data_IF_145861269953
#
_entry.id   IF_145861269953
#
_cell.length_a   1.000
_cell.length_b   1.000
_cell.length_c   1.000
_cell.angle_alpha   90.00
_cell.angle_beta   90.00
_cell.angle_gamma   90.00
#
_symmetry.space_group_name_H-M   'P 1'
#
loop_
_entity.id
_entity.type
_entity.pdbx_description
1 polymer ?
#
# COMPACT_ATOMS: atom_id res chain seq x y z
N UNK A 1 -15.66 17.44 -3.08
CA UNK A 1 -14.40 17.03 -3.92
C UNK A 1 -14.11 15.72 -3.01
N UNK A 2 -13.89 14.62 -3.69
CA UNK A 2 -13.44 13.74 -2.15
C UNK A 2 -11.57 14.01 -2.50
N UNK A 3 -10.69 14.40 -1.41
CA UNK A 3 -9.45 14.46 -1.81
C UNK A 3 -9.00 13.02 -1.66
N UNK A 4 -9.35 12.21 -2.34
CA UNK A 4 -8.29 10.96 -2.72
C UNK A 4 -6.85 11.93 -3.13
N UNK A 5 -5.86 11.03 -2.40
CA UNK A 5 -4.63 11.03 -2.58
C UNK A 5 -4.31 10.86 -4.67
N UNK A 6 -3.91 11.41 -5.94
CA UNK A 6 -3.53 10.74 -6.93
C UNK A 6 -2.66 9.53 -6.80
N UNK A 7 -2.88 8.78 -7.40
CA UNK A 7 -1.87 7.57 -7.66
C UNK A 7 -0.61 8.10 -7.88
N UNK A 8 -0.23 9.02 -8.71
CA UNK A 8 1.45 9.99 -8.56
C UNK A 8 1.95 10.72 -7.85
N UNK A 9 1.11 11.05 -6.33
CA UNK A 9 1.64 11.47 -5.28
C UNK A 9 1.93 10.32 -4.08
N UNK A 10 1.25 9.19 -4.26
CA UNK A 10 1.34 7.99 -3.52
C UNK A 10 2.79 7.42 -3.98
N UNK A 11 2.59 7.67 -5.39
CA UNK A 11 4.20 6.56 -6.10
C UNK A 11 5.23 8.01 -5.91
N UNK A 12 5.17 8.76 -6.01
CA UNK A 12 6.41 9.81 -4.98
C UNK A 12 6.72 10.01 -3.90
N UNK A 13 5.70 9.72 -2.87
CA UNK A 13 5.76 9.48 -1.69
C UNK A 13 6.47 8.07 -1.09
N UNK A 14 6.21 7.00 -1.94
CA UNK A 14 6.88 5.61 -1.60
C UNK A 14 8.06 5.59 -2.65
N UNK A 15 8.73 6.79 -3.29
CA UNK A 15 10.03 6.57 -4.25
C UNK A 15 9.89 5.34 -5.54
N UNK A 16 8.42 5.87 -5.49
CA UNK A 16 8.17 4.88 -7.17
C UNK A 16 7.63 5.74 -8.35
N UNK A 17 8.25 5.60 -9.34
CA UNK A 17 7.46 5.68 -10.39
C UNK A 17 5.86 5.79 -10.86
N UNK A 18 4.88 6.79 -11.20
CA UNK A 18 3.62 6.77 -11.74
C UNK A 18 3.06 5.74 -12.18
N UNK A 19 4.41 4.98 -13.07
CA UNK A 19 4.17 4.15 -14.43
C UNK A 19 4.13 2.57 -13.82
N UNK A 20 4.82 2.63 -12.49
CA UNK A 20 4.80 1.27 -11.62
C UNK A 20 3.64 1.43 -11.13
N UNK A 21 2.87 2.50 -10.05
CA UNK A 21 2.14 2.53 -9.37
C UNK A 21 0.28 2.26 -10.41
N UNK A 22 0.42 2.60 -11.23
CA UNK A 22 -0.18 2.22 -12.71
C UNK A 22 -0.30 1.10 -13.47
N UNK A 23 0.99 0.20 -13.07
CA UNK A 23 0.81 -1.20 -13.77
C UNK A 23 0.50 -1.85 -12.27
N UNK A 24 0.66 -1.62 -11.15
CA UNK A 24 -0.26 -2.34 -9.92
C UNK A 24 -1.30 -2.43 -10.07
N UNK A 25 -2.08 -0.97 -10.20
CA UNK A 25 -3.64 -1.05 -10.42
C UNK A 25 -4.11 -2.16 -11.40
N UNK A 26 -3.32 -2.07 -12.03
CA UNK A 26 -3.64 -2.76 -14.27
C UNK A 26 -3.54 -4.39 -13.61
N UNK A 27 -2.43 -4.80 -12.59
CA UNK A 27 -2.55 -5.87 -12.35
C UNK A 27 -1.56 -6.60 -13.09
N UNK A 28 -0.74 -5.88 -14.09
CA UNK A 28 0.80 -6.18 -15.24
C UNK A 28 1.93 -6.00 -14.37
N UNK A 29 1.93 -5.47 -13.17
CA UNK A 29 3.45 -5.85 -12.03
C UNK A 29 2.92 -6.43 -11.23
N UNK A 30 3.54 -7.54 -10.29
CA UNK A 30 3.12 -8.40 -9.23
C UNK A 30 3.90 -6.91 -8.02
N UNK A 31 3.24 -6.30 -7.20
CA UNK A 31 3.54 -5.33 -6.36
C UNK A 31 4.41 -6.18 -5.57
N UNK A 32 6.05 -5.76 -5.95
CA UNK A 32 7.15 -5.61 -5.88
C UNK A 32 7.25 -5.94 -3.95
N UNK A 33 7.92 -7.21 -3.44
CA UNK A 33 7.60 -7.23 -2.26
C UNK A 33 8.19 -5.64 -1.15
N UNK A 34 8.96 -4.85 -1.88
CA UNK A 34 9.43 -3.50 -1.32
C UNK A 34 8.66 -2.64 -1.70
N UNK A 35 7.57 -2.70 -2.85
CA UNK A 35 6.42 -2.04 -2.47
C UNK A 35 5.74 -2.08 -1.49
N UNK A 36 4.99 -3.30 -0.93
CA UNK A 36 4.08 -3.60 0.14
C UNK A 36 4.55 -2.98 1.34
N UNK A 37 6.04 -3.31 1.82
CA UNK A 37 6.56 -2.96 2.87
C UNK A 37 6.82 -1.29 3.09
N UNK A 38 6.47 -0.39 1.48
CA UNK A 38 6.63 0.98 1.71
C UNK A 38 5.44 1.44 1.89
N UNK A 39 4.57 0.78 1.05
CA UNK A 39 3.02 1.24 1.35
C UNK A 39 2.68 1.61 2.28
N UNK A 40 2.86 -0.03 3.22
CA UNK A 40 2.10 -0.53 4.55
C UNK A 40 3.18 0.65 5.84
N UNK A 41 4.42 1.02 5.28
CA UNK A 41 4.73 1.73 6.51
C UNK A 41 3.71 3.61 6.17
N UNK A 42 3.60 3.57 4.62
CA UNK A 42 3.18 5.00 4.29
C UNK A 42 2.08 5.73 5.09
N UNK A 43 1.15 4.07 4.85
CA UNK A 43 -0.58 4.25 5.16
C UNK A 43 -0.36 4.01 6.70
N UNK A 44 0.78 3.08 7.00
CA UNK A 44 0.31 2.66 8.82
C UNK A 44 -0.51 1.38 8.59
N UNK A 45 -0.91 0.59 7.79
CA UNK A 45 -1.19 -0.34 7.98
C UNK A 45 -0.63 -1.61 7.54
N UNK A 46 -1.49 -2.79 7.70
CA UNK A 46 -0.72 -3.92 7.44
C UNK A 46 -0.39 -4.38 5.81
N UNK A 47 0.03 -5.39 5.60
CA UNK A 47 0.24 -5.84 4.31
C UNK A 47 -0.78 -6.62 3.41
N UNK A 48 -1.28 -7.36 4.53
CA UNK A 48 -2.72 -8.20 4.75
C UNK A 48 -3.79 -7.26 4.29
N UNK A 49 -3.86 -6.16 4.92
CA UNK A 49 -4.99 -5.06 4.65
C UNK A 49 -4.92 -4.36 2.90
N UNK A 50 -3.44 -4.24 2.86
CA UNK A 50 -3.12 -3.52 1.65
C UNK A 50 -3.56 -5.15 -0.01
N UNK A 51 -3.55 -6.32 0.48
CA UNK A 51 -3.51 -7.29 -0.24
C UNK A 51 -5.14 -7.91 -0.51
N UNK A 52 -5.67 -7.19 0.48
CA UNK A 52 -6.98 -7.33 0.64
C UNK A 52 -7.50 -9.49 1.36
N UNK A 53 -6.65 -9.08 1.94
CA UNK A 53 -6.86 -10.82 3.09
C UNK A 53 -7.20 -10.56 4.44
N UNK A 54 -7.16 -9.50 4.53
CA UNK A 54 -7.84 -8.89 5.88
C UNK A 54 -8.92 -7.79 5.92
N UNK A 55 -9.80 -7.16 6.34
CA UNK A 55 -10.95 -5.71 6.49
C UNK A 55 -9.77 -5.06 7.62
N UNK A 56 -9.08 -6.15 8.50
CA UNK A 56 -8.70 -4.98 9.72
C UNK A 56 -7.21 -3.99 8.82
N UNK A 57 -7.13 -2.54 8.90
CA UNK A 57 -6.25 -2.21 8.69
C UNK A 57 -4.91 -2.21 9.82
N UNK A 58 -5.36 -2.30 10.87
CA UNK A 58 -3.99 -2.85 11.89
C UNK A 58 -4.46 -4.08 12.76
N UNK A 59 -3.16 -4.99 12.46
CA UNK A 59 -3.12 -6.04 13.76
C UNK A 59 -3.44 -5.23 14.89
N UNK A 60 -4.36 -5.18 15.43
CA UNK A 60 -4.37 -4.76 17.08
C UNK A 60 -3.11 -5.78 17.80
N UNK A 61 -2.56 -5.02 18.18
CA UNK A 61 -1.65 -6.02 19.04
C UNK A 61 -2.16 -5.59 20.19
N UNK A 62 -2.85 -7.18 20.50
CA UNK A 62 -3.21 -7.63 21.18
C UNK A 62 -2.44 -9.12 21.55
N UNK A 63 -2.43 -9.16 23.31
CA UNK A 63 -1.58 -10.82 23.67
C UNK A 63 -0.11 -11.17 22.60
N UNK A 64 1.18 -10.19 23.01
CA UNK A 64 2.47 -11.01 23.55
C UNK A 64 2.82 -10.40 25.19
N UNK A 65 1.54 -11.42 25.96
CA UNK A 65 2.16 -11.54 27.43
C UNK A 65 2.87 -12.68 27.42
#
# INVERSE_FOLDING_TARGET
MAEGKTVEEVAQAIGLTAQNVKELETGGISASFDFLVKLSAYFNVSTDFLLGLTDIPHIEQGAAD
#
